data_IF_954804228194
#
_entry.id   IF_954804228194
#
_cell.length_a   1.000
_cell.length_b   1.000
_cell.length_c   1.000
_cell.angle_alpha   90.00
_cell.angle_beta   90.00
_cell.angle_gamma   90.00
#
_symmetry.space_group_name_H-M   'P 1'
#
loop_
_entity.id
_entity.type
_entity.pdbx_description
1 polymer ?
#
# COMPACT_ATOMS: atom_id res chain seq x y z
N UNK A 1 -10.37 -12.23 -6.96
CA UNK A 1 -10.33 -13.81 -6.44
C UNK A 1 -12.01 -14.06 -6.16
N UNK A 2 -12.13 -14.76 -6.96
CA UNK A 2 -13.66 -15.79 -6.69
C UNK A 2 -13.91 -16.65 -5.65
N UNK A 3 -13.30 -16.27 -4.19
CA UNK A 3 -13.25 -17.10 -3.38
C UNK A 3 -14.91 -17.73 -3.00
N UNK A 4 -14.79 -19.11 -2.96
CA UNK A 4 -15.93 -19.84 -2.74
C UNK A 4 -16.17 -20.64 -1.77
N UNK A 5 -17.10 -21.03 -0.59
CA UNK A 5 -17.78 -21.20 0.30
C UNK A 5 -18.79 -22.21 0.55
N UNK A 6 -18.84 -23.78 0.29
CA UNK A 6 -19.19 -24.63 -0.19
C UNK A 6 -20.38 -24.69 1.16
N UNK A 7 -20.25 -24.57 1.96
CA UNK A 7 -21.00 -24.66 3.45
C UNK A 7 -21.96 -23.68 3.80
N UNK A 8 -21.84 -22.04 3.16
CA UNK A 8 -22.17 -21.56 3.84
C UNK A 8 -24.05 -21.05 3.00
N UNK A 9 -24.88 -21.27 3.79
CA UNK A 9 -26.77 -21.45 3.28
C UNK A 9 -27.24 -20.14 4.12
N UNK A 10 -28.13 -19.66 3.63
CA UNK A 10 -29.27 -18.66 4.20
C UNK A 10 -29.87 -19.26 5.18
N UNK A 11 -30.37 -19.29 5.91
CA UNK A 11 -31.47 -19.69 6.89
C UNK A 11 -32.65 -19.31 6.35
N UNK A 12 -33.48 -18.84 5.45
CA UNK A 12 -34.42 -18.94 4.57
C UNK A 12 -34.61 -19.49 3.43
N UNK A 13 -34.52 -19.95 2.34
CA UNK A 13 -34.65 -20.20 0.90
C UNK A 13 -35.62 -18.97 0.24
N UNK A 14 -34.29 -18.99 -0.62
CA UNK A 14 -34.82 -17.37 -1.49
C UNK A 14 -36.21 -18.16 -2.51
N UNK A 15 -37.49 -17.66 -1.81
CA UNK A 15 -38.84 -17.94 -2.74
C UNK A 15 -38.11 -17.77 -4.16
N UNK A 16 -38.96 -18.90 -4.87
CA UNK A 16 -38.99 -19.64 -6.09
C UNK A 16 -38.98 -18.08 -7.47
N UNK A 17 -39.86 -17.49 -6.90
CA UNK A 17 -40.34 -16.08 -7.39
C UNK A 17 -39.58 -15.30 -7.46
N UNK A 18 -38.38 -14.99 -6.24
CA UNK A 18 -37.49 -13.49 -6.53
C UNK A 18 -36.43 -14.26 -7.17
N UNK A 19 -36.37 -15.45 -7.83
CA UNK A 19 -34.60 -15.64 -8.56
C UNK A 19 -35.05 -15.26 -9.28
N UNK A 20 -36.02 -14.72 -10.76
CA UNK A 20 -35.79 -13.93 -11.41
C UNK A 20 -35.18 -12.81 -11.47
N UNK A 21 -36.17 -11.65 -10.80
CA UNK A 21 -35.70 -10.72 -10.02
C UNK A 21 -34.18 -10.41 -9.25
N UNK A 22 -33.77 -11.09 -8.87
CA UNK A 22 -32.34 -11.56 -8.47
C UNK A 22 -31.70 -11.83 -9.55
N UNK A 23 -31.54 -12.56 -10.72
CA UNK A 23 -30.84 -12.65 -11.99
C UNK A 23 -30.98 -11.37 -12.17
N UNK A 24 -32.01 -10.79 -12.81
CA UNK A 24 -32.38 -9.73 -13.59
C UNK A 24 -31.16 -8.80 -13.36
N UNK A 25 -31.41 -8.19 -12.29
CA UNK A 25 -30.49 -7.46 -11.19
C UNK A 25 -28.76 -7.81 -11.22
N UNK A 26 -27.99 -8.84 -11.45
CA UNK A 26 -27.24 -9.13 -11.43
C UNK A 26 -26.69 -9.25 -13.46
N UNK A 27 -27.53 -9.46 -14.01
CA UNK A 27 -27.55 -9.32 -15.39
C UNK A 27 -27.97 -8.01 -16.13
N UNK A 28 -28.08 -7.02 -15.37
CA UNK A 28 -27.74 -5.59 -15.34
C UNK A 28 -26.98 -4.98 -14.72
N UNK A 29 -26.22 -5.54 -13.84
CA UNK A 29 -25.34 -4.87 -12.94
C UNK A 29 -23.85 -5.48 -14.17
N UNK A 30 -24.03 -6.87 -14.77
CA UNK A 30 -22.73 -7.28 -15.76
C UNK A 30 -23.38 -6.38 -17.15
N UNK A 31 -24.46 -5.54 -17.73
CA UNK A 31 -24.50 -4.88 -18.65
C UNK A 31 -24.61 -3.53 -18.76
N UNK A 32 -23.80 -2.77 -17.80
CA UNK A 32 -23.32 -1.89 -17.39
C UNK A 32 -21.96 -1.60 -16.94
N UNK A 33 -21.19 -2.59 -17.41
CA UNK A 33 -19.68 -2.43 -17.56
C UNK A 33 -19.04 -2.12 -19.31
N UNK A 34 -19.53 -0.52 -18.64
CA UNK A 34 -17.60 0.22 -19.26
C UNK A 34 -16.70 0.34 -18.09
N UNK A 35 -15.59 -0.20 -18.81
CA UNK A 35 -14.42 -0.68 -17.71
C UNK A 35 -14.56 0.25 -16.89
N UNK A 36 -14.23 -0.37 -15.34
CA UNK A 36 -14.36 0.84 -13.81
C UNK A 36 -13.26 0.12 -13.30
N UNK A 37 -12.36 1.23 -12.40
CA UNK A 37 -12.64 0.97 -10.70
C UNK A 37 -13.42 -0.37 -10.45
N UNK A 38 -12.82 -1.18 -9.71
CA UNK A 38 -13.32 -2.06 -8.70
C UNK A 38 -14.33 -1.79 -8.10
N UNK A 39 -15.92 -2.10 -8.43
CA UNK A 39 -17.13 -2.19 -8.19
C UNK A 39 -16.64 -2.37 -6.19
N UNK A 40 -17.44 -1.90 -4.80
CA UNK A 40 -17.44 -1.75 -3.65
C UNK A 40 -17.55 -3.55 -4.03
N UNK A 41 -16.80 -4.09 -3.42
CA UNK A 41 -17.06 -5.55 -2.87
C UNK A 41 -18.80 -6.01 -2.63
N UNK A 42 -19.61 -6.50 -3.29
CA UNK A 42 -20.64 -7.14 -3.25
C UNK A 42 -20.47 -7.93 -1.40
N UNK A 43 -21.35 -6.72 -0.52
CA UNK A 43 -21.58 -7.07 0.99
C UNK A 43 -22.95 -8.49 0.94
N UNK A 44 -22.07 -9.97 0.78
CA UNK A 44 -22.51 -11.40 0.97
C UNK A 44 -22.88 -10.73 2.41
N UNK A 45 -24.37 -11.11 2.87
CA UNK A 45 -24.66 -11.08 4.63
C UNK A 45 -23.41 -11.81 4.87
N UNK A 46 -22.85 -12.00 6.32
CA UNK A 46 -22.28 -12.62 7.36
C UNK A 46 -23.03 -14.11 7.55
N UNK A 47 -22.32 -15.46 6.80
CA UNK A 47 -22.94 -16.90 6.73
C UNK A 47 -23.20 -16.80 8.03
N UNK A 48 -24.13 -18.03 8.31
CA UNK A 48 -24.31 -18.91 9.70
C UNK A 48 -23.17 -20.14 9.58
N UNK A 49 -22.22 -20.21 10.46
CA UNK A 49 -21.15 -21.53 10.15
C UNK A 49 -22.43 -23.02 10.38
N UNK A 50 -22.07 -23.76 9.70
CA UNK A 50 -22.77 -25.18 9.51
C UNK A 50 -21.56 -26.35 10.25
N UNK A 51 -22.98 -26.71 10.97
CA UNK A 51 -22.92 -28.26 12.04
C UNK A 51 -21.73 -28.26 11.49
N UNK A 52 -20.62 -29.34 12.45
CA UNK A 52 -19.54 -29.99 11.84
C UNK A 52 -19.65 -31.01 11.53
N UNK A 53 -21.17 -31.63 11.33
CA UNK A 53 -21.32 -32.67 10.59
C UNK A 53 -22.11 -32.00 9.47
N UNK A 54 -22.06 -32.15 8.15
CA UNK A 54 -22.63 -31.81 6.95
C UNK A 54 -23.93 -33.14 6.98
N UNK A 55 -24.98 -33.16 5.96
CA UNK A 55 -26.10 -33.69 5.78
C UNK A 55 -25.41 -34.12 4.32
N UNK A 56 -26.11 -35.35 4.23
CA UNK A 56 -25.67 -35.43 2.31
C UNK A 56 -26.27 -34.75 1.51
N UNK A 57 -27.69 -34.22 2.07
CA UNK A 57 -27.97 -32.84 1.37
C UNK A 57 -27.07 -31.54 1.23
N UNK A 58 -26.43 -31.44 2.47
CA UNK A 58 -25.42 -29.89 2.85
C UNK A 58 -24.19 -30.73 2.14
N UNK A 59 -23.95 -31.71 1.78
CA UNK A 59 -22.53 -31.72 0.53
C UNK A 59 -22.90 -31.29 -0.74
N UNK A 60 -23.95 -32.02 -1.24
CA UNK A 60 -24.64 -32.34 -2.81
C UNK A 60 -25.06 -30.57 -2.66
N UNK A 61 -25.55 -29.83 -2.14
CA UNK A 61 -25.96 -28.21 -2.03
C UNK A 61 -25.11 -27.38 -2.12
N UNK A 62 -23.94 -27.99 -1.72
CA UNK A 62 -22.44 -27.09 -1.88
C UNK A 62 -21.90 -27.02 -2.80
N UNK A 63 -22.32 -29.13 -3.51
CA UNK A 63 -21.76 -29.04 -5.38
C UNK A 63 -22.42 -28.43 -6.38
N UNK A 64 -23.52 -28.30 -6.21
CA UNK A 64 -24.46 -27.15 -6.85
C UNK A 64 -24.28 -25.97 -6.77
N UNK A 65 -23.97 -25.69 -6.25
CA UNK A 65 -23.46 -24.19 -5.72
C UNK A 65 -22.65 -23.30 -6.12
N UNK A 66 -21.42 -24.39 -6.27
CA UNK A 66 -20.04 -24.83 -6.87
C UNK A 66 -20.12 -24.78 -8.35
N UNK A 67 -20.95 -25.70 -8.72
CA UNK A 67 -21.75 -25.83 -9.96
C UNK A 67 -21.95 -24.82 -10.62
N UNK A 68 -23.00 -23.97 -10.13
CA UNK A 68 -23.93 -22.84 -10.82
C UNK A 68 -23.06 -21.70 -10.81
N UNK A 69 -21.96 -21.05 -9.62
CA UNK A 69 -20.91 -20.54 -10.12
C UNK A 69 -19.79 -20.43 -10.89
N UNK A 70 -19.60 -21.98 -11.50
CA UNK A 70 -18.63 -22.06 -12.08
C UNK A 70 -19.09 -22.25 -13.38
N UNK A 71 -20.24 -22.94 -13.61
CA UNK A 71 -20.69 -22.69 -15.35
C UNK A 71 -21.87 -21.27 -15.66
N UNK A 72 -22.02 -20.10 -14.76
CA UNK A 72 -22.96 -19.22 -14.87
C UNK A 72 -21.60 -17.86 -14.81
N UNK A 73 -21.26 -18.27 -13.67
CA UNK A 73 -20.26 -16.32 -13.51
C UNK A 73 -18.49 -16.71 -13.54
N UNK A 74 -18.00 -17.89 -13.81
CA UNK A 74 -16.38 -18.17 -14.34
C UNK A 74 -16.15 -17.55 -15.32
N UNK A 75 -15.12 -17.33 -15.69
CA UNK A 75 -14.54 -17.06 -17.29
C UNK A 75 -14.17 -18.95 -17.82
N UNK A 76 -14.32 -19.36 -17.16
CA UNK A 76 -14.48 -21.19 -17.50
C UNK A 76 -15.67 -21.53 -18.01
N UNK A 77 -16.55 -21.06 -17.69
CA UNK A 77 -17.95 -21.68 -18.63
C UNK A 77 -17.85 -22.66 -20.00
N UNK A 78 -16.79 -22.36 -20.67
CA UNK A 78 -16.95 -23.31 -22.14
C UNK A 78 -15.62 -24.17 -21.81
N UNK A 79 -15.03 -24.50 -20.55
CA UNK A 79 -14.04 -25.52 -20.74
C UNK A 79 -14.54 -26.89 -20.45
N UNK A 80 -15.65 -27.55 -20.33
CA UNK A 80 -16.21 -29.13 -20.05
C UNK A 80 -17.34 -28.85 -20.04
N UNK A 81 -17.82 -29.98 -20.44
CA UNK A 81 -19.36 -30.20 -20.20
C UNK A 81 -19.76 -30.14 -18.73
N UNK A 82 -20.68 -29.39 -18.39
CA UNK A 82 -21.07 -28.83 -16.79
C UNK A 82 -21.77 -29.94 -16.35
N UNK A 83 -22.58 -30.61 -17.31
CA UNK A 83 -23.64 -31.49 -16.67
C UNK A 83 -23.12 -33.21 -16.44
N UNK A 84 -21.80 -33.43 -17.53
CA UNK A 84 -21.02 -34.68 -16.91
C UNK A 84 -20.42 -33.99 -16.22
N UNK A 85 -19.77 -33.57 -15.92
CA UNK A 85 -19.21 -32.96 -14.68
C UNK A 85 -19.26 -33.51 -13.73
N UNK A 86 -20.98 -32.49 -13.41
CA UNK A 86 -22.02 -32.64 -12.64
C UNK A 86 -21.95 -34.27 -11.66
N UNK A 87 -22.13 -35.41 -12.63
CA UNK A 87 -22.23 -36.47 -12.68
C UNK A 87 -21.12 -37.11 -11.88
N UNK A 88 -20.07 -36.87 -12.28
CA UNK A 88 -18.81 -37.04 -12.00
C UNK A 88 -18.64 -36.83 -10.95
N UNK A 89 -19.03 -35.54 -10.03
CA UNK A 89 -18.69 -35.12 -8.94
C UNK A 89 -19.44 -35.48 -7.66
N UNK A 90 -21.00 -35.80 -8.05
CA UNK A 90 -21.64 -36.08 -7.07
C UNK A 90 -21.23 -37.17 -6.35
N UNK A 91 -21.01 -38.39 -6.86
CA UNK A 91 -20.75 -39.67 -6.12
C UNK A 91 -19.40 -39.59 -5.17
N UNK A 92 -18.25 -38.55 -5.43
CA UNK A 92 -17.29 -38.10 -4.68
C UNK A 92 -17.61 -37.28 -3.73
N UNK A 93 -18.72 -36.17 -3.63
CA UNK A 93 -19.46 -35.38 -3.09
C UNK A 93 -19.51 -36.26 -1.61
N UNK A 94 -20.31 -37.35 -2.49
CA UNK A 94 -21.50 -37.77 -1.03
C UNK A 94 -20.66 -38.52 -0.08
N UNK A 95 -19.41 -39.27 -0.66
CA UNK A 95 -19.08 -40.54 0.80
C UNK A 95 -17.92 -39.45 1.47
N UNK A 96 -18.17 -38.63 1.37
CA UNK A 96 -17.09 -37.22 2.16
C UNK A 96 -17.95 -37.95 3.33
N UNK A 97 -16.63 -38.14 4.59
CA UNK A 97 -17.34 -38.37 5.68
C UNK A 97 -17.29 -37.34 6.77
N UNK A 98 -16.50 -36.47 6.44
CA UNK A 98 -16.03 -35.39 7.78
C UNK A 98 -15.60 -34.27 7.00
N UNK A 99 -15.72 -32.86 7.76
CA UNK A 99 -15.22 -31.89 6.87
C UNK A 99 -14.24 -31.75 6.11
N UNK A 100 -13.16 -32.29 6.33
CA UNK A 100 -11.86 -32.32 6.07
C UNK A 100 -11.70 -33.02 4.91
N UNK A 101 -12.43 -33.86 4.83
CA UNK A 101 -12.80 -34.59 3.58
C UNK A 101 -13.61 -33.93 2.34
N UNK A 102 -14.74 -33.41 3.12
CA UNK A 102 -15.49 -32.76 1.79
C UNK A 102 -14.66 -31.66 1.20
N UNK A 103 -13.82 -31.15 2.04
CA UNK A 103 -13.12 -29.87 1.51
C UNK A 103 -12.10 -30.10 0.81
N UNK A 104 -11.52 -30.91 0.73
CA UNK A 104 -10.50 -32.09 0.07
C UNK A 104 -10.86 -32.15 -0.87
N UNK A 105 -12.15 -32.50 -1.53
CA UNK A 105 -13.06 -32.97 -2.51
C UNK A 105 -12.97 -31.47 -3.59
N UNK A 106 -13.46 -30.51 -2.67
CA UNK A 106 -13.68 -29.22 -3.05
C UNK A 106 -12.20 -28.66 -3.95
N UNK A 107 -11.52 -28.95 -3.27
CA UNK A 107 -9.88 -28.29 -3.46
C UNK A 107 -9.30 -29.31 -4.81
N UNK A 108 -9.68 -30.47 -4.92
CA UNK A 108 -9.36 -31.83 -5.95
C UNK A 108 -10.15 -31.40 -7.33
N UNK A 109 -11.59 -30.57 -6.85
CA UNK A 109 -12.68 -30.66 -7.99
C UNK A 109 -11.68 -29.65 -8.69
N UNK A 110 -11.57 -28.09 -7.91
CA UNK A 110 -11.36 -26.89 -8.21
C UNK A 110 -9.76 -27.20 -8.89
N UNK A 111 -8.88 -27.84 -8.62
CA UNK A 111 -7.69 -28.14 -9.10
C UNK A 111 -7.59 -28.25 -10.65
N UNK A 112 -8.97 -29.31 -11.00
CA UNK A 112 -8.70 -29.28 -12.54
C UNK A 112 -9.16 -27.96 -13.47
N UNK A 113 -9.54 -26.86 -12.75
CA UNK A 113 -10.08 -25.91 -13.87
C UNK A 113 -8.46 -24.91 -13.99
N UNK A 114 -7.45 -25.52 -13.49
CA UNK A 114 -6.16 -24.85 -14.34
C UNK A 114 -6.31 -22.94 -14.14
N UNK A 115 -7.18 -22.62 -13.07
CA UNK A 115 -7.40 -21.12 -13.04
C UNK A 115 -6.92 -20.39 -11.82
N UNK A 116 -6.29 -19.30 -11.98
CA UNK A 116 -5.45 -18.53 -10.89
C UNK A 116 -7.12 -17.57 -9.84
N UNK A 117 -8.19 -17.96 -10.19
CA UNK A 117 -8.95 -16.81 -9.18
C UNK A 117 -9.86 -17.99 -8.69
N UNK A 118 -9.94 -19.41 -8.44
CA UNK A 118 -10.62 -20.28 -7.75
C UNK A 118 -9.83 -20.76 -6.46
N UNK A 119 -10.21 -20.57 -5.50
CA UNK A 119 -10.06 -20.77 -4.32
C UNK A 119 -11.23 -21.07 -3.10
N UNK A 120 -10.65 -22.48 -2.31
CA UNK A 120 -11.60 -23.05 -1.73
C UNK A 120 -11.55 -22.11 -0.22
N UNK A 121 -12.37 -21.87 0.38
CA UNK A 121 -12.36 -21.14 1.99
C UNK A 121 -12.87 -21.74 2.91
N UNK A 122 -12.66 -22.64 3.85
CA UNK A 122 -13.02 -23.18 4.80
C UNK A 122 -12.35 -22.76 7.08
N UNK A 123 -13.13 -23.16 7.63
CA UNK A 123 -12.68 -22.74 9.27
C UNK A 123 -10.91 -23.47 8.97
N UNK A 124 -11.12 -24.65 8.77
CA UNK A 124 -9.79 -25.29 8.67
C UNK A 124 -8.39 -24.65 7.90
N UNK A 125 -8.63 -23.95 7.15
CA UNK A 125 -8.00 -22.64 6.25
C UNK A 125 -7.50 -21.51 6.90
N UNK A 126 -8.26 -21.32 7.85
CA UNK A 126 -7.64 -20.02 8.74
C UNK A 126 -6.62 -20.15 9.79
N UNK A 127 -5.87 -21.24 9.47
CA UNK A 127 -4.50 -21.92 9.88
C UNK A 127 -3.73 -20.14 10.13
N UNK A 128 -3.67 -19.41 10.98
CA UNK A 128 -3.09 -18.28 10.93
C UNK A 128 -1.22 -18.50 11.36
N UNK A 129 -0.59 -19.12 11.85
CA UNK A 129 0.58 -19.81 12.70
C UNK A 129 1.31 -20.16 11.28
N UNK A 130 2.59 -20.05 11.18
CA UNK A 130 3.36 -20.21 10.13
C UNK A 130 4.65 -21.09 10.76
N UNK A 131 5.40 -21.77 9.85
CA UNK A 131 7.02 -21.62 10.03
C UNK A 131 7.92 -20.83 10.26
N UNK A 132 8.69 -20.41 11.50
CA UNK A 132 9.99 -19.74 10.93
C UNK A 132 10.88 -19.55 9.86
N UNK A 133 10.31 -20.22 9.00
CA UNK A 133 10.91 -20.21 7.75
C UNK A 133 10.20 -19.96 6.28
N UNK A 134 11.05 -19.33 5.33
CA UNK A 134 10.59 -18.74 3.73
C UNK A 134 10.84 -19.81 3.50
N UNK A 135 10.35 -20.80 2.22
CA UNK A 135 10.72 -21.58 1.30
C UNK A 135 10.83 -20.80 -0.15
N UNK A 136 11.92 -21.13 -0.71
CA UNK A 136 11.47 -20.80 -2.34
C UNK A 136 11.98 -22.21 -3.42
N UNK A 137 11.67 -22.02 -4.35
CA UNK A 137 12.14 -22.82 -5.22
C UNK A 137 13.54 -22.50 -5.46
N UNK A 138 14.92 -23.17 -6.20
CA UNK A 138 16.05 -23.23 -6.99
C UNK A 138 15.97 -24.62 -7.25
N UNK A 139 15.99 -24.35 -8.77
CA UNK A 139 17.25 -25.32 -9.52
C UNK A 139 16.04 -26.78 -9.58
N UNK A 140 14.56 -26.80 -9.84
CA UNK A 140 13.95 -27.52 -9.35
C UNK A 140 13.99 -28.64 -7.85
N UNK A 141 14.50 -27.77 -6.98
CA UNK A 141 14.32 -28.40 -5.44
C UNK A 141 13.75 -27.51 -4.65
N UNK A 142 13.36 -27.70 -4.06
CA UNK A 142 12.63 -26.57 -2.52
C UNK A 142 13.90 -26.77 -1.56
N UNK A 143 13.87 -24.72 -1.27
CA UNK A 143 15.31 -24.72 -0.48
C UNK A 143 15.08 -23.36 0.91
N UNK A 144 15.58 -23.54 1.58
CA UNK A 144 14.92 -22.20 2.81
C UNK A 144 15.56 -20.89 1.91
N UNK A 145 14.50 -19.84 1.68
CA UNK A 145 15.10 -19.16 1.11
C UNK A 145 14.81 -17.45 2.14
N UNK A 146 14.66 -17.42 3.62
CA UNK A 146 14.27 -16.83 3.94
C UNK A 146 14.27 -17.86 5.84
N UNK A 147 14.75 -16.91 7.24
CA UNK A 147 14.74 -17.76 8.01
C UNK A 147 13.94 -16.28 9.46
N UNK A 148 13.83 -16.76 9.88
CA UNK A 148 13.04 -15.70 11.49
C UNK A 148 13.58 -16.64 12.34
N UNK A 149 14.38 -16.05 13.39
CA UNK A 149 14.65 -16.18 14.79
C UNK A 149 15.90 -16.86 14.27
N UNK A 150 16.02 -17.74 15.37
CA UNK A 150 17.49 -18.93 15.37
C UNK A 150 17.17 -20.84 14.97
N UNK A 151 16.10 -20.54 13.74
CA UNK A 151 16.25 -22.18 13.61
C UNK A 151 17.65 -23.12 13.63
N UNK A 152 17.55 -24.23 13.92
CA UNK A 152 18.68 -25.26 13.72
C UNK A 152 18.87 -25.75 11.73
N UNK A 153 18.45 -24.54 11.01
CA UNK A 153 18.23 -24.49 9.57
C UNK A 153 19.49 -23.26 9.07
N UNK A 154 20.01 -23.70 8.17
CA UNK A 154 20.19 -23.03 6.99
C UNK A 154 20.10 -22.00 6.00
N UNK A 155 20.15 -20.98 5.71
CA UNK A 155 19.83 -20.12 4.66
C UNK A 155 20.45 -21.09 2.49
N UNK A 156 20.17 -21.38 2.15
CA UNK A 156 20.11 -22.52 0.91
C UNK A 156 19.63 -23.92 1.33
N UNK A 157 19.50 -24.04 2.64
CA UNK A 157 19.38 -25.69 2.64
C UNK A 157 18.07 -26.01 1.98
N UNK A 158 18.36 -27.26 1.27
CA UNK A 158 17.49 -28.28 0.74
C UNK A 158 16.49 -28.83 1.62
N UNK A 159 15.46 -29.07 1.69
CA UNK A 159 14.21 -29.70 1.89
C UNK A 159 13.69 -31.07 1.27
N UNK A 160 14.35 -32.13 1.86
CA UNK A 160 14.15 -33.15 1.12
C UNK A 160 13.08 -34.04 1.61
N UNK A 161 12.45 -33.72 3.00
CA UNK A 161 11.39 -34.51 2.93
C UNK A 161 10.41 -33.56 3.94
N UNK A 162 8.74 -34.03 3.90
CA UNK A 162 8.07 -33.19 4.81
C UNK A 162 7.34 -34.61 5.73
N UNK A 163 7.15 -34.82 6.69
CA UNK A 163 6.85 -35.26 7.60
C UNK A 163 6.98 -36.53 6.97
N UNK A 164 8.21 -36.90 6.62
CA UNK A 164 8.72 -38.49 6.23
C UNK A 164 8.66 -38.66 4.70
N UNK A 165 7.86 -37.63 4.54
CA UNK A 165 7.45 -37.82 2.67
C UNK A 165 8.24 -37.13 1.83
N UNK A 166 8.92 -37.65 0.55
CA UNK A 166 10.04 -37.33 -0.36
C UNK A 166 9.42 -35.77 -0.59
N UNK A 167 9.76 -34.51 -0.63
CA UNK A 167 10.01 -33.23 -1.39
C UNK A 167 8.38 -33.63 -2.67
N UNK A 168 9.27 -34.33 -3.66
CA UNK A 168 8.34 -34.98 -4.89
C UNK A 168 7.37 -35.25 -4.63
N UNK A 169 7.09 -36.73 -3.88
CA UNK A 169 5.47 -36.89 -3.44
C UNK A 169 4.89 -36.47 -3.09
N UNK A 170 5.46 -35.34 -2.38
CA UNK A 170 4.10 -34.21 -1.32
C UNK A 170 4.01 -32.97 -2.35
N UNK A 171 4.99 -32.64 -3.51
CA UNK A 171 4.53 -31.40 -4.63
C UNK A 171 3.04 -32.53 -5.47
N UNK A 172 3.57 -33.59 -5.68
CA UNK A 172 2.63 -34.17 -6.92
C UNK A 172 1.27 -34.47 -5.96
N UNK A 173 1.08 -34.36 -4.81
CA UNK A 173 -0.57 -34.47 -3.75
C UNK A 173 -0.70 -33.22 -4.08
N UNK A 174 0.16 -31.96 -3.62
CA UNK A 174 -0.42 -30.66 -3.44
C UNK A 174 -1.47 -30.42 -5.22
N UNK A 175 -0.21 -30.65 -6.24
CA UNK A 175 -0.98 -30.62 -7.97
C UNK A 175 -2.08 -30.76 -8.21
N UNK A 176 -2.56 -32.17 -7.36
CA UNK A 176 -4.09 -32.65 -7.01
C UNK A 176 -5.06 -31.58 -6.56
N UNK A 177 -4.45 -30.67 -5.82
CA UNK A 177 -5.55 -29.40 -5.37
C UNK A 177 -5.57 -28.61 -5.13
N UNK A 178 -4.31 -27.58 -6.08
CA UNK A 178 -4.47 -26.24 -5.96
C UNK A 178 -4.76 -26.07 -7.20
N UNK A 179 -5.58 -25.27 -7.81
CA UNK A 179 -5.75 -24.31 -9.23
C UNK A 179 -4.90 -23.91 -9.27
N UNK A 180 -3.72 -24.00 -10.56
CA UNK A 180 -3.30 -22.72 -11.36
C UNK A 180 -2.64 -22.90 -12.46
N UNK A 181 -2.55 -21.94 -13.22
CA UNK A 181 -2.39 -21.80 -14.89
C UNK A 181 -0.81 -21.98 -15.12
N UNK A 182 -0.18 -22.23 -14.22
CA UNK A 182 1.23 -22.53 -14.61
C UNK A 182 1.75 -22.82 -13.36
N UNK A 183 3.35 -23.85 -13.70
CA UNK A 183 4.23 -24.17 -12.68
C UNK A 183 4.65 -23.11 -11.64
N UNK A 184 5.05 -22.00 -12.21
CA UNK A 184 5.46 -20.87 -11.31
C UNK A 184 4.01 -19.82 -10.34
N UNK A 185 2.86 -20.08 -10.70
CA UNK A 185 2.24 -19.79 -10.02
C UNK A 185 1.61 -21.06 -8.81
N UNK A 186 1.31 -22.60 -9.62
CA UNK A 186 1.34 -23.42 -8.39
C UNK A 186 2.34 -23.86 -7.09
N UNK A 187 3.56 -23.16 -7.74
CA UNK A 187 4.83 -23.24 -6.86
C UNK A 187 4.93 -22.08 -5.83
N UNK A 188 4.35 -20.69 -5.85
CA UNK A 188 3.84 -19.76 -5.42
C UNK A 188 3.15 -20.31 -4.09
N UNK A 189 1.96 -21.15 -4.42
CA UNK A 189 0.70 -21.21 -3.69
C UNK A 189 1.16 -22.21 -2.94
N UNK A 190 1.48 -23.80 -3.44
CA UNK A 190 2.37 -24.67 -2.45
C UNK A 190 2.67 -24.14 -1.29
N UNK A 191 4.47 -23.43 -1.88
CA UNK A 191 5.04 -22.95 -0.74
C UNK A 191 4.62 -21.94 -0.07
N UNK A 192 3.14 -21.78 0.39
CA UNK A 192 2.78 -20.58 1.06
C UNK A 192 2.00 -21.63 2.15
N UNK A 193 1.51 -22.84 1.44
CA UNK A 193 0.49 -23.83 1.81
C UNK A 193 1.17 -24.83 3.06
N UNK A 194 2.42 -24.95 2.22
CA UNK A 194 3.11 -25.77 3.32
C UNK A 194 3.78 -25.40 4.86
N UNK A 195 4.17 -23.67 4.76
CA UNK A 195 4.44 -23.29 5.64
C UNK A 195 3.13 -22.92 6.70
N UNK A 196 2.50 -23.07 6.69
CA UNK A 196 0.87 -22.46 7.28
C UNK A 196 0.45 -24.14 8.22
N UNK A 197 0.18 -23.72 9.20
CA UNK A 197 -0.25 -25.31 10.19
C UNK A 197 -1.03 -24.50 11.34
N UNK A 198 -1.29 -25.53 12.48
CA UNK A 198 -1.57 -24.84 13.63
C UNK A 198 -0.51 -24.68 15.25
N UNK A 199 -0.53 -23.69 15.12
CA UNK A 199 0.06 -23.23 16.93
C UNK A 199 0.27 -24.62 17.70
N UNK A 200 1.41 -24.53 17.76
CA UNK A 200 2.16 -25.38 18.68
C UNK A 200 2.70 -26.78 18.23
N UNK A 201 1.75 -27.58 17.24
CA UNK A 201 2.11 -28.06 16.15
C UNK A 201 3.94 -28.22 15.48
N UNK A 202 4.47 -29.20 15.46
CA UNK A 202 5.79 -29.22 14.82
C UNK A 202 5.70 -29.49 13.24
N UNK A 203 6.58 -29.29 12.51
CA UNK A 203 6.49 -29.79 11.02
C UNK A 203 8.25 -30.37 11.09
N UNK A 204 7.96 -31.75 10.89
CA UNK A 204 9.28 -32.71 10.76
C UNK A 204 9.74 -32.39 9.31
N UNK A 205 11.16 -31.87 8.81
CA UNK A 205 11.58 -31.50 8.09
C UNK A 205 12.97 -32.22 7.72
N UNK A 206 13.35 -33.16 6.63
CA UNK A 206 14.39 -33.65 6.65
C UNK A 206 15.03 -32.30 5.15
N UNK A 207 16.61 -32.24 5.89
CA UNK A 207 17.06 -30.98 5.38
C UNK A 207 18.84 -31.25 5.08
N UNK A 208 18.63 -30.65 4.01
CA UNK A 208 20.10 -31.39 2.90
C UNK A 208 21.10 -30.23 2.97
N UNK A 209 22.13 -30.32 4.23
CA UNK A 209 23.28 -29.16 4.08
C UNK A 209 24.42 -29.77 3.85
N UNK A 210 25.18 -29.11 3.23
CA UNK A 210 26.64 -29.31 2.61
C UNK A 210 26.46 -30.86 2.55
N UNK A 211 25.40 -31.41 1.74
CA UNK A 211 25.49 -32.82 1.49
C UNK A 211 25.36 -33.69 2.46
N UNK A 212 25.37 -33.19 3.99
CA UNK A 212 24.48 -34.26 5.12
C UNK A 212 23.03 -33.95 5.59
N UNK A 213 22.41 -34.68 5.26
CA UNK A 213 21.11 -34.62 5.48
C UNK A 213 20.93 -35.25 6.97
N UNK A 214 20.19 -34.40 7.63
CA UNK A 214 19.60 -34.19 8.97
C UNK A 214 18.07 -33.94 9.02
N UNK A 215 17.49 -34.21 10.38
CA UNK A 215 16.47 -34.08 10.82
C UNK A 215 16.07 -32.95 11.45
N UNK A 216 15.31 -31.98 11.35
CA UNK A 216 14.65 -31.03 12.28
C UNK A 216 13.13 -30.80 12.09
N UNK A 217 12.85 -30.52 13.82
CA UNK A 217 11.54 -30.32 14.03
C UNK A 217 11.34 -28.56 13.67
N UNK A 218 10.37 -28.09 13.24
CA UNK A 218 10.31 -26.52 13.66
C UNK A 218 8.74 -26.27 14.01
N UNK A 219 8.43 -25.21 14.81
CA UNK A 219 7.30 -25.32 15.25
C UNK A 219 6.19 -24.26 14.35
N UNK A 220 5.14 -24.24 14.09
CA UNK A 220 4.63 -22.92 13.86
C UNK A 220 4.37 -22.64 14.61
N UNK A 221 4.67 -20.85 14.44
CA UNK A 221 4.45 -19.46 15.50
C UNK A 221 3.45 -18.79 15.07
N UNK A 222 2.90 -17.85 15.80
CA UNK A 222 1.62 -17.34 15.46
C UNK A 222 2.52 -15.95 14.64
N UNK A 223 1.83 -15.35 13.49
CA UNK A 223 2.62 -14.53 12.92
C UNK A 223 2.32 -13.20 13.51
N UNK A 224 3.23 -12.11 13.74
CA UNK A 224 3.45 -11.25 14.10
C UNK A 224 2.30 -10.14 14.09
N UNK A 225 1.52 -10.27 15.41
CA UNK A 225 0.28 -9.22 15.82
C UNK A 225 0.67 -7.75 15.35
N UNK A 226 1.47 -6.91 15.22
CA UNK A 226 1.92 -5.89 14.83
C UNK A 226 3.45 -5.26 14.99
N UNK A 227 3.85 -4.54 13.91
CA UNK A 227 4.95 -3.77 13.56
C UNK A 227 5.02 -2.37 13.86
N UNK A 228 5.59 -1.83 14.75
CA UNK A 228 5.85 -0.53 14.60
C UNK A 228 7.63 -0.18 14.10
N UNK A 229 7.61 0.68 13.85
CA UNK A 229 9.13 1.51 12.90
C UNK A 229 9.34 2.64 13.39
N UNK A 230 10.86 3.16 13.26
CA UNK A 230 11.06 4.59 13.68
C UNK A 230 12.61 4.77 13.15
N UNK A 231 12.85 6.12 12.65
CA UNK A 231 14.29 5.70 12.34
C UNK A 231 15.12 6.89 13.42
N UNK A 232 16.17 7.22 13.67
CA UNK A 232 17.15 8.08 14.26
C UNK A 232 17.77 8.89 13.37
N UNK A 233 16.71 10.27 13.57
CA UNK A 233 17.74 11.47 12.18
C UNK A 233 19.08 12.15 12.55
N UNK A 234 19.23 12.32 14.13
CA UNK A 234 19.80 12.94 14.91
C UNK A 234 20.77 12.71 16.21
N UNK A 235 20.69 11.73 16.12
CA UNK A 235 21.15 10.73 17.20
C UNK A 235 20.09 11.43 18.79
N UNK A 236 19.59 12.50 18.30
CA UNK A 236 18.69 12.73 19.50
C UNK A 236 16.96 12.43 19.51
N UNK A 237 16.86 12.63 17.89
CA UNK A 237 15.41 13.09 17.59
C UNK A 237 14.79 11.68 16.90
N UNK A 238 13.43 11.16 16.94
CA UNK A 238 13.44 9.90 16.35
C UNK A 238 12.06 10.20 15.46
N UNK A 239 11.93 9.60 14.43
CA UNK A 239 10.30 9.58 13.33
C UNK A 239 10.05 8.44 13.88
N UNK A 240 8.79 8.26 13.82
CA UNK A 240 8.20 7.05 13.89
C UNK A 240 7.81 7.00 12.62
N UNK A 241 7.85 6.07 11.35
CA UNK A 241 8.03 5.66 9.85
C UNK A 241 6.24 4.87 9.88
N UNK A 242 6.09 4.00 10.68
CA UNK A 242 5.13 2.90 10.73
C UNK A 242 4.77 3.01 12.07
N UNK A 243 3.02 2.42 12.33
CA UNK A 243 2.43 1.74 13.16
C UNK A 243 1.58 0.94 12.80
N UNK A 244 1.71 -0.43 12.82
CA UNK A 244 0.48 -1.14 12.13
C UNK A 244 0.24 -2.88 13.13
N UNK A 245 -1.04 -2.92 12.91
CA UNK A 245 -1.35 -3.90 13.29
C UNK A 245 -2.33 -4.70 12.67
N UNK A 246 -2.76 -6.18 12.77
CA UNK A 246 -3.13 -6.88 11.91
C UNK A 246 -4.57 -7.12 12.81
N UNK A 247 -5.69 -7.21 11.08
CA UNK A 247 -6.64 -6.91 11.31
C UNK A 247 -7.21 -7.53 12.40
N UNK A 248 -6.90 -8.95 12.93
CA UNK A 248 -7.95 -10.07 13.45
C UNK A 248 -7.16 -9.77 14.99
N UNK A 249 -6.47 -8.68 15.57
CA UNK A 249 -5.74 -8.29 16.60
C UNK A 249 -6.10 -6.44 16.83
N UNK A 250 -6.71 -5.76 16.25
CA UNK A 250 -7.04 -4.79 16.40
C UNK A 250 -7.65 -4.85 17.99
N UNK A 251 -8.06 -3.57 18.21
CA UNK A 251 -8.75 -3.28 19.69
C UNK A 251 -8.20 -4.22 21.13
N UNK A 252 -7.11 -5.05 21.16
CA UNK A 252 -6.63 -5.35 22.08
C UNK A 252 -5.48 -4.74 22.83
N UNK A 253 -5.54 -3.34 22.61
CA UNK A 253 -4.10 -2.67 22.93
C UNK A 253 -2.60 -2.81 22.57
N UNK A 254 -2.54 -3.44 21.31
CA UNK A 254 -1.40 -4.26 21.01
C UNK A 254 -0.89 -2.89 20.61
N UNK A 255 -1.48 -1.65 19.70
CA UNK A 255 -0.76 -0.19 19.61
C UNK A 255 -0.28 0.42 20.02
N UNK A 256 -0.79 0.18 21.47
CA UNK A 256 -0.65 1.27 22.84
C UNK A 256 1.25 0.61 23.20
N UNK A 257 0.68 -0.74 23.59
CA UNK A 257 1.92 -1.62 23.62
C UNK A 257 3.29 -1.26 23.00
N UNK A 258 3.27 -1.15 21.78
CA UNK A 258 4.18 -0.96 20.34
C UNK A 258 4.57 0.52 20.61
N UNK A 259 3.81 1.53 20.82
CA UNK A 259 4.15 2.74 21.72
C UNK A 259 4.82 2.66 22.58
N UNK A 260 4.61 2.15 23.69
CA UNK A 260 5.38 1.97 24.92
C UNK A 260 7.02 1.71 24.74
N UNK A 261 6.60 0.79 24.35
CA UNK A 261 7.73 -0.14 24.24
C UNK A 261 8.91 0.66 22.75
N UNK A 262 8.54 1.02 22.05
CA UNK A 262 9.41 2.02 21.26
C UNK A 262 9.82 3.26 22.10
N UNK A 263 8.53 3.98 22.69
CA UNK A 263 9.22 4.62 23.20
C UNK A 263 10.71 4.50 24.49
N UNK A 264 10.40 3.38 25.29
CA UNK A 264 11.44 2.55 26.09
C UNK A 264 12.43 2.74 25.40
N UNK A 265 12.75 1.71 24.36
CA UNK A 265 13.91 1.40 23.54
C UNK A 265 14.92 3.02 22.82
N UNK A 266 13.45 4.05 22.43
CA UNK A 266 14.21 5.23 21.88
C UNK A 266 14.99 6.01 23.48
N UNK A 267 14.25 6.19 24.29
CA UNK A 267 14.81 6.51 25.45
C UNK A 267 16.61 6.11 25.61
N UNK A 268 16.58 4.52 25.66
CA UNK A 268 17.46 3.83 26.01
C UNK A 268 18.70 3.98 24.77
N UNK A 269 18.15 4.81 24.23
CA UNK A 269 19.61 4.93 23.23
C UNK A 269 19.90 6.33 22.75
N UNK A 270 19.25 7.04 23.80
CA UNK A 270 19.62 8.66 24.23
C UNK A 270 18.64 9.72 23.63
N UNK A 271 17.45 9.11 22.33
CA UNK A 271 16.68 10.34 21.99
C UNK A 271 15.61 10.83 23.38
N UNK A 272 15.65 12.26 22.92
CA UNK A 272 14.85 12.96 23.78
C UNK A 272 13.36 13.42 22.93
N UNK A 273 13.44 12.94 21.92
CA UNK A 273 12.24 13.35 21.34
C UNK A 273 11.85 12.31 20.27
N UNK A 274 10.50 12.31 20.05
CA UNK A 274 9.62 11.55 19.03
C UNK A 274 8.85 12.09 18.51
N UNK A 275 9.02 12.14 16.99
CA UNK A 275 7.83 12.63 15.92
C UNK A 275 6.96 12.05 15.00
N UNK A 276 5.71 11.88 14.91
CA UNK A 276 4.96 11.03 13.47
C UNK A 276 4.30 12.40 12.46
N UNK A 277 4.40 11.77 11.32
CA UNK A 277 3.95 12.47 10.44
C UNK A 277 3.07 11.16 9.50
N UNK A 278 1.57 12.26 9.39
CA UNK A 278 0.72 11.25 8.83
C UNK A 278 0.33 11.59 7.87
N UNK A 279 -1.20 11.50 6.60
CA UNK A 279 -2.18 11.98 6.02
C UNK A 279 -2.97 11.80 6.99
N UNK A 280 -3.48 13.19 6.81
CA UNK A 280 -4.71 13.58 7.34
C UNK A 280 -6.00 13.45 6.72
N UNK A 281 -6.96 13.13 7.41
CA UNK A 281 -8.36 12.28 6.36
C UNK A 281 -8.55 11.39 5.58
N UNK A 282 -7.40 10.06 6.04
CA UNK A 282 -7.62 9.00 6.02
C UNK A 282 -8.20 8.10 7.10
N UNK A 283 -8.92 6.45 6.61
CA UNK A 283 -9.82 6.27 7.42
C UNK A 283 -9.05 5.57 8.78
N UNK A 284 -7.78 5.53 8.92
CA UNK A 284 -7.01 5.08 9.73
C UNK A 284 -6.72 6.26 11.27
N UNK A 285 -6.61 7.47 10.64
CA UNK A 285 -6.43 8.81 10.83
C UNK A 285 -6.83 9.25 12.45
N UNK A 286 -8.19 8.59 12.56
CA UNK A 286 -9.13 8.85 13.71
C UNK A 286 -8.84 7.78 14.89
N UNK A 287 -8.33 6.47 14.49
CA UNK A 287 -7.90 5.60 15.00
C UNK A 287 -6.64 5.98 15.50
N UNK A 288 -5.27 6.56 14.84
CA UNK A 288 -4.12 7.08 14.83
C UNK A 288 -4.14 8.08 15.95
N UNK A 289 -4.98 8.83 15.70
CA UNK A 289 -5.11 10.55 16.49
C UNK A 289 -5.22 10.29 18.48
N UNK A 290 -6.51 9.22 18.23
CA UNK A 290 -6.79 8.21 19.31
C UNK A 290 -5.65 7.44 20.38
N UNK A 291 -4.85 6.89 19.55
CA UNK A 291 -3.66 6.29 20.11
C UNK A 291 -2.76 6.99 20.29
N UNK A 292 -2.57 8.03 19.70
CA UNK A 292 -1.65 9.12 19.95
C UNK A 292 -1.85 10.28 21.37
N UNK A 293 -3.02 10.30 21.40
CA UNK A 293 -3.70 10.79 22.45
C UNK A 293 -3.31 10.30 24.07
N UNK A 294 -3.76 8.63 23.58
CA UNK A 294 -3.39 7.77 24.74
C UNK A 294 -2.34 7.48 25.15
N UNK A 295 -0.91 7.79 24.54
CA UNK A 295 0.05 7.90 24.50
C UNK A 295 0.81 8.74 24.99
N UNK A 296 0.10 9.90 25.46
CA UNK A 296 0.17 11.23 26.14
C UNK A 296 1.44 12.11 24.53
N UNK A 297 1.02 12.20 23.60
CA UNK A 297 1.51 12.47 22.67
C UNK A 297 0.79 13.55 22.14
N UNK A 298 1.63 14.93 22.16
CA UNK A 298 0.90 16.37 21.68
C UNK A 298 -0.22 16.23 20.74
N UNK A 299 -1.24 16.76 20.75
CA UNK A 299 -2.07 17.42 19.48
C UNK A 299 -1.71 16.81 18.02
N UNK A 300 -2.04 16.65 17.51
CA UNK A 300 -1.62 16.43 16.16
C UNK A 300 -2.13 17.95 15.62
N UNK A 301 -0.89 18.86 14.89
CA UNK A 301 -1.25 19.66 14.18
C UNK A 301 -1.10 19.80 12.61
N UNK A 302 -1.66 20.40 11.50
CA UNK A 302 -1.13 20.61 10.91
C UNK A 302 -0.13 20.91 10.17
N UNK A 303 0.61 20.18 9.31
CA UNK A 303 1.90 20.54 8.99
C UNK A 303 2.04 21.32 7.55
N UNK A 304 1.60 20.17 6.33
CA UNK A 304 2.21 20.15 5.28
C UNK A 304 0.78 20.10 4.84
N UNK A 305 0.66 21.12 3.33
CA UNK A 305 -0.48 20.83 1.65
C UNK A 305 0.44 20.18 1.03
N UNK A 306 0.46 19.09 0.55
CA UNK A 306 1.17 18.65 -0.78
C UNK A 306 -0.09 18.65 -1.78
N UNK A 307 -0.08 19.60 -2.94
CA UNK A 307 -0.33 19.79 -4.19
C UNK A 307 -0.22 19.24 -5.17
N UNK A 308 -0.91 18.65 -5.66
CA UNK A 308 -0.40 17.78 -7.64
C UNK A 308 -1.19 18.23 -7.99
N UNK A 309 -0.74 18.41 -9.53
CA UNK A 309 -1.34 18.82 -10.38
C UNK A 309 -0.76 18.22 -11.92
N UNK A 310 -1.61 17.39 -12.12
CA UNK A 310 -0.88 16.36 -13.42
C UNK A 310 -1.78 16.73 -15.00
N UNK A 311 -1.24 16.42 -16.00
CA UNK A 311 -1.57 16.21 -17.51
C UNK A 311 -2.64 17.15 -17.72
N UNK A 312 -3.94 16.78 -18.17
CA UNK A 312 -4.79 18.45 -18.31
C UNK A 312 -5.00 18.86 -17.42
N UNK A 313 -4.80 18.61 -16.23
CA UNK A 313 -5.27 19.89 -14.94
C UNK A 313 -4.28 21.17 -14.93
N UNK A 314 -2.84 20.70 -15.53
CA UNK A 314 -2.02 21.61 -16.09
C UNK A 314 -2.26 22.64 -16.83
N UNK A 315 -2.68 21.82 -18.13
CA UNK A 315 -3.41 22.44 -19.49
C UNK A 315 -4.39 23.47 -19.35
N UNK A 316 -5.39 22.91 -18.22
CA UNK A 316 -6.68 23.94 -17.62
C UNK A 316 -6.00 24.83 -16.52
N UNK A 317 -4.78 24.61 -15.83
CA UNK A 317 -3.97 26.04 -14.83
C UNK A 317 -3.46 26.43 -16.21
N UNK A 318 -3.10 26.67 -17.11
CA UNK A 318 -2.43 27.38 -17.92
C UNK A 318 -3.24 28.23 -18.59
N UNK A 319 -4.12 27.88 -18.67
CA UNK A 319 -5.62 28.69 -19.06
C UNK A 319 -6.50 29.46 -18.54
N UNK A 320 -6.06 29.57 -16.77
CA UNK A 320 -7.36 29.93 -15.95
C UNK A 320 -6.36 31.80 -15.88
N UNK A 321 -7.42 32.29 -15.36
CA UNK A 321 -7.17 34.01 -15.60
C UNK A 321 -6.06 34.14 -14.41
N UNK A 322 -6.51 33.67 -13.45
CA UNK A 322 -5.23 33.65 -12.28
C UNK A 322 -3.82 33.44 -13.01
N UNK A 323 -3.24 32.76 -13.59
CA UNK A 323 -1.81 32.97 -14.44
C UNK A 323 -1.78 33.99 -15.17
N UNK A 324 -2.76 35.06 -15.56
CA UNK A 324 -2.00 35.68 -16.93
C UNK A 324 -2.73 37.07 -16.23
N UNK A 325 -3.22 37.09 -14.57
CA UNK A 325 -4.01 38.36 -14.26
C UNK A 325 -2.72 39.58 -13.72
N UNK A 326 -1.70 38.99 -13.07
CA UNK A 326 -0.55 39.89 -12.60
C UNK A 326 0.39 39.81 -13.41
N UNK A 327 1.17 41.15 -13.25
CA UNK A 327 2.27 41.85 -13.89
C UNK A 327 3.05 42.03 -13.08
N UNK A 328 4.69 42.33 -12.94
CA UNK A 328 5.40 42.78 -12.35
C UNK A 328 5.62 44.63 -12.84
N UNK A 329 5.88 45.39 -11.85
CA UNK A 329 6.36 46.85 -12.16
C UNK A 329 7.75 46.86 -12.89
N UNK A 330 7.58 47.60 -14.31
CA UNK A 330 9.44 47.40 -14.73
C UNK A 330 10.08 48.00 -13.77
N UNK A 331 10.34 48.26 -12.77
CA UNK A 331 11.50 47.90 -11.59
C UNK A 331 11.75 46.92 -11.01
N UNK A 332 11.12 45.76 -11.29
CA UNK A 332 11.34 44.17 -11.10
C UNK A 332 11.54 43.47 -12.20
N UNK A 333 12.77 42.37 -11.92
CA UNK A 333 12.96 41.59 -13.32
C UNK A 333 13.08 40.22 -12.40
N UNK A 334 12.51 39.48 -13.64
CA UNK A 334 12.86 37.91 -13.10
C UNK A 334 14.02 36.75 -14.16
N UNK A 335 14.79 36.41 -13.59
CA UNK A 335 15.80 35.90 -14.27
C UNK A 335 16.47 34.01 -13.62
N UNK A 336 16.82 33.31 -14.89
CA UNK A 336 17.37 32.23 -14.48
C UNK A 336 18.05 32.06 -12.97
N UNK A 337 17.96 31.28 -12.27
CA UNK A 337 18.88 31.04 -11.14
C UNK A 337 19.97 30.56 -10.81
N UNK A 338 20.20 29.73 -12.17
CA UNK A 338 21.36 29.55 -12.90
C UNK A 338 22.83 30.68 -12.57
N UNK A 339 21.84 32.29 -13.18
CA UNK A 339 22.62 32.97 -13.63
C UNK A 339 23.30 34.02 -12.39
N UNK A 340 22.56 33.48 -10.75
CA UNK A 340 22.99 34.29 -9.75
C UNK A 340 24.84 34.16 -9.88
N UNK A 341 25.04 34.86 -9.62
CA UNK A 341 27.39 34.94 -8.94
C UNK A 341 26.88 35.10 -7.28
N UNK A 342 28.27 33.95 -7.19
CA UNK A 342 28.26 33.74 -6.39
C UNK A 342 28.32 34.70 -4.74
N UNK A 343 28.72 35.96 -4.90
CA UNK A 343 28.75 37.38 -3.94
C UNK A 343 27.65 37.59 -3.87
N UNK A 344 26.59 37.38 -4.90
CA UNK A 344 25.23 37.95 -4.69
C UNK A 344 24.25 36.69 -3.14
N UNK A 345 24.70 35.61 -3.83
CA UNK A 345 24.29 34.28 -3.05
C UNK A 345 24.96 34.29 -1.75
N UNK A 346 26.16 34.84 -1.59
CA UNK A 346 26.55 34.99 0.44
C UNK A 346 25.84 36.39 0.76
N UNK A 347 25.30 37.39 0.24
CA UNK A 347 24.41 38.56 0.70
C UNK A 347 23.19 38.13 1.13
N UNK A 348 22.36 36.71 0.68
CA UNK A 348 21.24 36.71 0.65
C UNK A 348 20.95 35.32 1.62
N UNK A 349 22.34 34.80 2.07
CA UNK A 349 22.25 33.57 2.93
C UNK A 349 22.26 34.26 3.90
N UNK A 350 21.26 33.69 5.13
CA UNK A 350 20.75 34.30 6.13
C UNK A 350 19.75 35.32 6.45
N UNK A 351 18.98 35.59 5.35
CA UNK A 351 17.73 36.48 4.89
C UNK A 351 16.96 36.49 6.60
N UNK A 352 17.21 37.71 7.68
CA UNK A 352 16.14 37.48 9.19
C UNK A 352 14.75 36.72 8.52
N UNK A 353 14.27 37.01 7.31
CA UNK A 353 12.75 36.39 7.21
C UNK A 353 12.92 35.34 6.50
N UNK A 354 13.86 34.48 5.97
CA UNK A 354 13.91 33.13 5.35
C UNK A 354 13.68 32.15 6.29
N UNK A 355 13.00 31.31 5.82
CA UNK A 355 11.98 30.46 6.83
C UNK A 355 12.90 29.21 7.12
N UNK A 356 13.05 28.93 8.36
CA UNK A 356 14.40 27.97 8.95
C UNK A 356 14.04 26.38 7.61
N UNK A 357 15.08 26.16 7.29
CA UNK A 357 15.05 25.09 6.19
C UNK A 357 14.79 23.55 7.28
N UNK A 358 13.59 23.30 7.39
CA UNK A 358 13.25 21.77 7.60
C UNK A 358 13.92 20.69 7.21
N UNK A 359 14.77 20.45 6.82
CA UNK A 359 15.83 19.58 5.93
C UNK A 359 17.27 20.03 5.79
N UNK A 360 18.24 19.31 6.12
CA UNK A 360 19.57 19.77 6.45
C UNK A 360 19.87 19.33 4.52
N UNK A 361 19.13 18.98 3.87
CA UNK A 361 19.50 18.84 2.78
C UNK A 361 18.88 19.40 1.10
N UNK A 362 18.12 20.80 1.70
CA UNK A 362 17.49 21.29 0.99
C UNK A 362 17.62 23.09 1.13
N UNK A 363 18.39 23.02 1.31
CA UNK A 363 19.55 24.62 1.45
C UNK A 363 20.05 25.26 -0.49
N UNK A 364 19.41 26.20 -0.69
CA UNK A 364 19.70 26.30 -1.56
C UNK A 364 20.73 27.41 -1.79
N UNK A 365 21.54 27.10 -0.84
CA UNK A 365 23.28 27.25 -1.07
C UNK A 365 24.13 26.22 -0.80
N UNK A 366 23.33 25.11 -1.06
CA UNK A 366 24.68 23.54 -0.98
C UNK A 366 25.60 24.17 -2.11
N UNK A 367 26.91 23.63 -1.52
CA UNK A 367 28.13 23.52 -2.64
C UNK A 367 28.61 22.00 -2.98
N UNK A 368 28.40 22.47 -4.06
CA UNK A 368 28.76 21.36 -5.33
C UNK A 368 27.34 21.26 -6.02
N UNK A 369 26.55 21.98 -6.70
CA UNK A 369 26.19 21.83 -8.16
C UNK A 369 24.95 20.85 -8.67
N UNK A 370 24.17 20.14 -7.21
CA UNK A 370 23.13 19.70 -7.58
C UNK A 370 22.25 20.25 -6.28
N UNK A 371 20.55 20.28 -7.13
CA UNK A 371 19.50 20.47 -6.45
C UNK A 371 18.60 21.53 -7.01
N UNK A 372 18.33 21.90 -7.97
CA UNK A 372 17.64 23.07 -8.53
C UNK A 372 17.11 22.28 -9.95
N UNK A 373 16.30 22.55 -10.15
CA UNK A 373 15.80 22.27 -11.62
C UNK A 373 16.05 24.33 -12.64
N UNK A 374 17.21 23.92 -13.25
CA UNK A 374 17.26 24.88 -13.93
C UNK A 374 16.40 25.86 -14.53
N UNK A 375 15.35 24.64 -15.68
CA UNK A 375 14.60 25.43 -16.73
C UNK A 375 13.48 26.63 -15.86
N UNK A 376 13.30 25.74 -14.61
CA UNK A 376 11.82 27.12 -13.92
C UNK A 376 12.32 27.00 -12.29
N UNK A 377 13.81 27.28 -11.94
CA UNK A 377 14.41 28.00 -11.15
C UNK A 377 14.92 29.44 -10.83
N UNK A 378 13.93 30.47 -10.55
CA UNK A 378 14.13 31.69 -11.21
C UNK A 378 14.42 32.41 -9.83
N UNK A 379 15.15 33.89 -9.90
CA UNK A 379 15.21 34.56 -8.87
C UNK A 379 14.62 36.02 -9.71
N UNK A 380 14.16 37.12 -8.13
CA UNK A 380 13.31 38.27 -8.54
C UNK A 380 14.26 39.00 -8.14
N UNK A 381 14.56 40.24 -9.06
CA UNK A 381 15.36 41.41 -8.51
C UNK A 381 14.53 42.62 -8.51
N UNK A 382 14.72 43.85 -7.88
CA UNK A 382 13.97 44.92 -7.42
C UNK A 382 15.51 45.66 -7.69
N UNK A 383 15.32 46.95 -8.68
CA UNK A 383 16.36 47.77 -9.21
C UNK A 383 17.92 47.18 -8.97
N UNK A 384 18.12 46.07 -9.82
CA UNK A 384 19.45 45.54 -9.98
C UNK A 384 19.34 44.53 -7.94
N UNK A 385 18.57 44.14 -7.34
CA UNK A 385 19.25 43.93 -6.14
C UNK A 385 18.11 42.22 -5.81
N UNK A 386 18.74 41.51 -5.42
CA UNK A 386 17.83 40.19 -5.62
C UNK A 386 16.44 40.69 -4.15
N UNK A 387 15.39 40.40 -5.05
CA UNK A 387 13.94 40.83 -3.95
C UNK A 387 13.43 39.43 -3.88
N UNK A 388 13.70 38.10 -4.11
CA UNK A 388 13.04 37.07 -4.02
C UNK A 388 13.53 35.66 -5.10
N UNK A 389 12.65 34.57 -4.51
CA UNK A 389 13.20 33.59 -5.19
C UNK A 389 11.97 32.07 -5.55
N UNK A 390 12.04 31.83 -6.71
CA UNK A 390 11.32 30.46 -6.51
C UNK A 390 12.38 29.02 -7.06
N UNK A 391 12.88 28.43 -6.33
CA UNK A 391 13.29 27.61 -6.08
C UNK A 391 13.03 26.04 -6.34
N UNK A 392 12.92 25.12 -7.65
CA UNK A 392 12.03 23.94 -7.93
C UNK A 392 12.90 23.08 -8.23
N UNK A 393 12.99 21.23 -7.90
CA UNK A 393 13.56 20.56 -7.97
C UNK A 393 12.93 19.47 -8.93
N UNK A 394 13.45 19.25 -10.07
CA UNK A 394 12.93 17.96 -10.67
C UNK A 394 13.41 16.11 -9.79
N UNK A 395 11.71 16.11 -9.55
CA UNK A 395 11.78 14.28 -8.65
C UNK A 395 12.00 13.18 -9.39
N UNK A 396 11.36 13.55 -10.98
CA UNK A 396 11.32 12.38 -12.02
C UNK A 396 10.96 13.32 -13.26
N UNK A 397 11.07 12.55 -14.43
CA UNK A 397 10.89 13.36 -15.69
C UNK A 397 10.03 13.86 -15.74
N UNK A 398 8.57 13.40 -15.43
CA UNK A 398 7.35 14.32 -15.26
C UNK A 398 7.16 15.07 -14.53
N UNK A 399 7.99 15.19 -13.49
CA UNK A 399 7.01 15.87 -12.79
C UNK A 399 8.31 17.12 -11.89
N UNK A 400 8.28 18.12 -11.33
CA UNK A 400 8.81 19.19 -10.89
C UNK A 400 7.96 19.02 -9.05
N UNK A 401 8.59 19.63 -8.48
CA UNK A 401 8.93 20.06 -6.82
C UNK A 401 8.63 21.44 -6.63
N UNK A 402 7.78 22.22 -6.31
CA UNK A 402 8.02 23.93 -6.01
C UNK A 402 7.75 23.84 -4.38
N UNK A 403 9.06 24.56 -3.69
CA UNK A 403 9.21 24.33 -2.78
C UNK A 403 9.63 25.46 -1.90
N UNK A 404 10.17 26.30 -2.92
CA UNK A 404 10.89 27.60 -1.99
C UNK A 404 10.64 28.60 -2.27
N UNK A 405 9.50 29.12 -2.42
CA UNK A 405 8.67 30.61 -3.18
C UNK A 405 8.88 31.37 -1.53
N UNK A 406 9.86 32.27 -2.04
CA UNK A 406 10.04 33.53 -1.05
C UNK A 406 10.25 35.32 -2.00
N UNK A 407 9.64 35.85 -1.10
CA UNK A 407 9.75 37.48 -1.40
C UNK A 407 10.16 38.00 -0.50
N UNK A 408 11.06 39.35 -0.40
CA UNK A 408 11.41 40.01 0.67
C UNK A 408 9.91 40.35 1.60
N UNK A 409 9.95 41.03 2.48
CA UNK A 409 8.82 40.87 3.43
C UNK A 409 7.96 42.80 2.79
N UNK A 410 8.97 43.56 2.57
CA UNK A 410 8.63 44.82 1.86
C UNK A 410 7.78 45.00 0.88
N UNK A 411 7.55 44.07 -0.37
CA UNK A 411 7.30 43.01 -1.05
C UNK A 411 6.06 42.29 -1.05
N UNK A 412 5.97 41.40 0.00
CA UNK A 412 5.19 40.85 0.18
C UNK A 412 3.40 41.61 0.07
N UNK A 413 2.58 41.00 0.22
CA UNK A 413 0.74 41.12 0.16
C UNK A 413 0.76 42.20 -1.25
N UNK A 414 1.80 42.93 -1.95
CA UNK A 414 1.54 43.70 -3.30
C UNK A 414 1.36 42.25 -4.47
N UNK A 415 1.15 41.16 -4.15
CA UNK A 415 1.23 40.06 -5.42
C UNK A 415 2.22 39.18 -6.10
N UNK A 416 3.73 40.44 -6.09
CA UNK A 416 4.90 40.26 -6.42
C UNK A 416 5.47 38.71 -6.49
N UNK A 417 5.34 37.80 -5.42
CA UNK A 417 5.21 36.31 -5.57
C UNK A 417 4.51 35.09 -7.06
N UNK A 418 3.10 36.07 -7.26
CA UNK A 418 2.55 35.40 -8.32
C UNK A 418 2.75 35.46 -9.79
N UNK A 419 3.43 36.28 -10.06
CA UNK A 419 4.09 36.72 -11.16
C UNK A 419 5.73 35.67 -11.53
N UNK A 420 6.52 35.35 -10.58
CA UNK A 420 7.52 34.70 -10.43
C UNK A 420 7.06 33.38 -10.28
N UNK A 421 5.95 32.91 -9.54
CA UNK A 421 5.37 31.47 -9.68
C UNK A 421 4.99 30.78 -10.85
N UNK A 422 4.05 31.91 -11.23
CA UNK A 422 3.16 31.60 -12.75
C UNK A 422 4.91 31.50 -13.71
N UNK A 423 5.61 32.42 -13.98
CA UNK A 423 6.75 32.25 -14.96
C UNK A 423 7.48 31.19 -14.94
N UNK A 424 7.80 30.40 -13.58
CA UNK A 424 8.50 28.91 -13.18
C UNK A 424 7.33 27.82 -13.91
N UNK A 425 6.03 27.99 -13.65
CA UNK A 425 5.18 27.03 -14.01
C UNK A 425 5.24 26.97 -15.71
N UNK A 426 5.13 28.59 -16.38
CA UNK A 426 5.27 28.36 -18.08
C UNK A 426 6.82 27.94 -18.52
N UNK A 427 7.54 28.66 -17.96
CA UNK A 427 8.80 27.29 -18.37
C UNK A 427 8.96 26.03 -18.37
N UNK A 428 8.43 25.60 -17.30
CA UNK A 428 8.14 24.18 -17.17
C UNK A 428 7.60 23.70 -18.01
N UNK A 429 6.12 24.59 -18.34
CA UNK A 429 5.21 23.58 -19.20
C UNK A 429 5.71 23.52 -20.58
N UNK A 430 6.70 24.83 -21.05
CA UNK A 430 6.65 25.01 -23.01
C UNK A 430 7.76 23.71 -22.83
N UNK A 431 8.49 23.87 -21.52
CA UNK A 431 10.04 23.00 -21.65
C UNK A 431 9.09 21.11 -21.60
N UNK A 432 8.02 21.05 -20.94
CA UNK A 432 8.03 19.71 -21.12
C UNK A 432 6.46 19.19 -22.05
N UNK A 433 5.93 20.44 -23.32
CA UNK A 433 5.30 20.18 -23.94
C UNK A 433 4.95 18.72 -24.24
N UNK A 434 5.63 18.25 -24.93
CA UNK A 434 5.94 16.46 -25.33
C UNK A 434 5.41 15.78 -24.23
N UNK A 435 5.31 16.10 -23.05
CA UNK A 435 4.69 14.93 -22.33
C UNK A 435 3.72 15.18 -21.35
N UNK A 436 2.47 14.20 -21.91
CA UNK A 436 1.07 14.24 -21.49
C UNK A 436 1.33 13.92 -20.28
N UNK A 437 1.70 13.40 -19.29
CA UNK A 437 2.16 13.14 -17.80
C UNK A 437 2.35 14.22 -16.94
N UNK A 438 3.06 15.51 -17.57
CA UNK A 438 4.10 16.61 -17.22
C UNK A 438 2.88 17.23 -15.98
N UNK A 439 3.88 17.87 -14.75
CA UNK A 439 3.50 18.44 -13.76
C UNK A 439 4.25 18.88 -12.88
N UNK A 440 3.10 19.14 -11.71
CA UNK A 440 4.29 19.83 -10.54
C UNK A 440 3.32 19.57 -9.38
N UNK A 441 4.56 19.53 -8.12
CA UNK A 441 3.80 19.01 -6.80
C UNK A 441 4.53 20.28 -5.94
N UNK A 442 3.06 20.85 -5.40
CA UNK A 442 4.05 21.81 -4.44
C UNK A 442 3.46 21.65 -2.93
N UNK A 443 4.52 21.79 -2.18
CA UNK A 443 4.49 21.75 -0.43
C UNK A 443 4.70 23.08 0.33
N UNK A 444 3.51 22.98 0.75
CA UNK A 444 2.82 24.22 1.29
C UNK A 444 2.90 24.04 2.50
N UNK A 445 3.96 24.89 3.79
CA UNK A 445 3.61 24.56 5.13
C UNK A 445 2.06 25.53 5.92
N UNK A 446 2.12 24.52 6.56
CA UNK A 446 0.47 24.62 6.83
C UNK A 446 0.03 25.69 7.72
N UNK A 447 1.23 26.54 8.38
CA UNK A 447 1.40 28.04 8.81
C UNK A 447 1.51 29.03 7.93
N UNK A 448 1.69 28.97 6.91
CA UNK A 448 1.50 29.92 5.83
C UNK A 448 0.59 30.22 5.49
N UNK A 449 0.08 30.48 5.92
CA UNK A 449 -1.92 30.81 5.89
C UNK A 449 -2.28 31.59 4.41
N UNK A 450 -1.28 32.86 3.93
CA UNK A 450 -1.34 33.67 2.93
C UNK A 450 -1.25 32.66 1.27
N UNK A 451 -0.18 31.72 1.22
CA UNK A 451 0.13 30.56 0.46
C UNK A 451 -0.90 29.47 0.67
N UNK A 452 -1.63 28.83 1.67
CA UNK A 452 -2.80 28.18 1.85
C UNK A 452 -3.81 28.91 1.33
N UNK A 453 -4.15 29.96 1.40
CA UNK A 453 -5.05 30.90 0.93
C UNK A 453 -5.04 30.72 -0.57
N UNK A 454 -4.28 31.08 -1.41
CA UNK A 454 -3.89 31.38 -2.49
C UNK A 454 -4.12 29.64 -3.33
N UNK A 455 -3.64 29.19 -2.97
CA UNK A 455 -3.92 27.31 -2.93
C UNK A 455 -5.08 27.02 -2.98
N UNK A 456 -5.93 27.63 -2.01
CA UNK A 456 -7.39 26.88 -1.95
C UNK A 456 -7.95 27.91 -2.49
N UNK A 457 -8.07 29.23 -3.10
CA UNK A 457 -8.66 30.11 -4.05
C UNK A 457 -8.23 29.62 -5.77
N UNK A 458 -6.90 29.74 -5.68
CA UNK A 458 -6.75 29.79 -7.15
C UNK A 458 -6.05 28.24 -7.94
N UNK A 459 -5.94 27.58 -7.03
CA UNK A 459 -4.98 26.30 -7.92
C UNK A 459 -5.68 25.28 -7.51
N UNK A 460 -6.55 25.22 -6.78
CA UNK A 460 -7.30 23.90 -5.84
C UNK A 460 -8.01 23.18 -7.49
N UNK A 461 -9.13 24.54 -8.16
CA UNK A 461 -9.41 23.80 -8.92
C UNK A 461 -9.00 23.04 -10.18
N UNK A 462 -7.53 23.15 -10.45
CA UNK A 462 -6.79 22.72 -11.15
C UNK A 462 -5.50 21.54 -10.45
N UNK A 463 -5.63 21.13 -8.94
CA UNK A 463 -5.21 20.12 -8.37
C UNK A 463 -5.92 18.90 -9.29
N UNK A 464 -4.81 17.74 -9.50
CA UNK A 464 -5.38 16.72 -9.73
C UNK A 464 -5.67 15.79 -7.60
N UNK A 465 -4.37 16.11 -7.05
CA UNK A 465 -4.37 15.62 -5.82
C UNK A 465 -4.47 17.56 -4.97
N UNK A 466 -5.27 16.91 -3.59
CA UNK A 466 -4.90 18.28 -2.42
C UNK A 466 -4.66 17.22 -1.28
N UNK A 467 -3.25 17.21 -0.59
CA UNK A 467 -3.10 16.02 0.35
C UNK A 467 -2.56 16.71 1.49
N UNK A 468 -3.50 17.04 2.64
CA UNK A 468 -2.99 17.67 3.93
C UNK A 468 -2.03 16.81 5.11
N UNK A 469 -0.93 16.74 5.62
CA UNK A 469 -0.29 16.34 6.84
C UNK A 469 -0.22 16.55 7.83
N UNK A 470 -0.33 15.69 8.44
CA UNK A 470 -0.38 16.50 10.08
C UNK A 470 0.89 15.88 11.13
N UNK A 471 1.68 15.97 12.13
CA UNK A 471 2.46 16.16 12.87
C UNK A 471 1.97 16.04 14.57
N UNK A 472 2.45 14.59 14.97
CA UNK A 472 2.84 14.96 16.62
C UNK A 472 4.36 14.13 16.80
N UNK A 473 4.23 15.64 18.19
CA UNK A 473 5.42 15.37 19.23
C UNK A 473 5.13 14.90 20.67
N UNK A 474 6.16 13.93 20.71
CA UNK A 474 6.03 13.65 22.44
C UNK A 474 7.77 13.86 22.61
N UNK A 475 7.80 14.64 23.97
CA UNK A 475 9.64 14.68 24.33
C UNK A 475 9.51 13.10 25.42
N UNK A 476 10.89 12.43 24.94
CA UNK A 476 11.36 11.33 26.07
C UNK A 476 11.93 11.98 27.28
N UNK A 477 11.63 11.47 28.02
CA UNK A 477 12.56 11.46 29.21
C UNK A 477 13.36 10.21 29.95
#
# INVERSE_FOLDING_TARGET
>A
MTGFQPDLIRPMPIPFHDLPALVERVLEEKSKRTSPLFPPPMQFPEPEPVSERLSREDRLMGLFKAWVILRHFSPFSNLTDWDAFLYEWIPKVEIAQDLKEYYQIFEKLTAQLHGIHVQVRHRMSDKTAVLPIRLKYAEGRMVVGGIKGEPEILLGDEIVSINEAPFGLVEKQWRKRISASSDQAFRRDFLRQVVIGEKGEHLKLSVRSSGRIREIRLPFLEPPSGLILADIMDGQTAEVLSVFVGKAFMNQGISKALMARLEEELTRRGCTGVFGIYTANKPFASGLERLLEKCEWNQPKPRQLVCTSKGEDVERMMKSDWMNHYRLPKSFDIFPWADIITEELEKIRGWPDDPPYYHDGLSPFLKDGADFEPVNSLGLSYRGEIAGRMITTRVVRDTVRYERLFVKKEFQRMGRAIPLLTESIRRQYAHEGHIPTKGGIWIIQADSMPMVQFIRKRMEPYLTSLIETKQSFKSLQ
#
